data_IF_421115618127
#
_entry.id   IF_421115618127
#
_cell.length_a   1.000
_cell.length_b   1.000
_cell.length_c   1.000
_cell.angle_alpha   90.00
_cell.angle_beta   90.00
_cell.angle_gamma   90.00
#
_symmetry.space_group_name_H-M   'P 1'
#
loop_
_entity.id
_entity.type
_entity.pdbx_description
1 polymer ?
#
# COMPACT_ATOMS: atom_id res chain seq x y z
N UNK A 1 10.08 6.72 -23.41
CA UNK A 1 10.67 8.10 -23.42
C UNK A 1 10.55 8.36 -24.88
N UNK A 2 9.42 9.64 -25.70
CA UNK A 2 9.48 9.02 -27.40
C UNK A 2 11.18 9.70 -28.13
N UNK A 3 11.43 8.69 -28.37
CA UNK A 3 12.71 9.07 -29.55
C UNK A 3 12.71 10.46 -29.95
N UNK A 4 11.68 10.43 -30.79
CA UNK A 4 11.45 11.76 -31.43
C UNK A 4 11.72 13.41 -30.84
N UNK A 5 11.36 13.17 -29.23
CA UNK A 5 11.70 14.08 -28.99
C UNK A 5 12.82 14.75 -28.39
N UNK A 6 13.51 13.40 -28.14
CA UNK A 6 15.25 13.47 -27.71
C UNK A 6 15.69 14.05 -29.13
N UNK A 7 15.71 13.72 -30.27
CA UNK A 7 16.13 13.92 -31.54
C UNK A 7 15.82 15.90 -31.84
N UNK A 8 14.85 15.98 -31.54
CA UNK A 8 14.41 17.45 -31.19
C UNK A 8 15.14 18.52 -30.51
N UNK A 9 15.25 17.64 -29.41
CA UNK A 9 16.12 18.51 -28.00
C UNK A 9 17.93 18.67 -28.67
N UNK A 10 17.70 17.68 -28.80
CA UNK A 10 19.42 17.40 -29.44
C UNK A 10 19.25 18.62 -30.78
N UNK A 11 18.94 18.34 -31.67
CA UNK A 11 19.09 19.29 -32.88
C UNK A 11 18.86 20.89 -32.45
N UNK A 12 18.25 21.37 -31.24
CA UNK A 12 17.84 22.48 -31.32
C UNK A 12 19.49 22.76 -30.34
N UNK A 13 19.74 21.81 -29.96
CA UNK A 13 21.47 22.13 -28.68
C UNK A 13 22.23 22.42 -29.76
N UNK A 14 22.16 21.82 -31.35
CA UNK A 14 23.48 21.50 -32.22
C UNK A 14 23.50 22.76 -32.43
N UNK A 15 21.83 24.09 -33.12
CA UNK A 15 21.65 24.75 -33.77
C UNK A 15 22.06 25.70 -32.61
N UNK A 16 22.18 26.19 -31.50
CA UNK A 16 22.06 26.65 -30.53
C UNK A 16 24.08 26.83 -30.01
N UNK A 17 24.75 25.84 -29.73
CA UNK A 17 25.51 25.78 -29.35
C UNK A 17 27.03 25.22 -30.77
N UNK A 18 26.46 24.78 -31.63
CA UNK A 18 27.24 24.41 -32.79
C UNK A 18 28.08 22.74 -32.58
N UNK A 19 28.10 22.53 -33.59
CA UNK A 19 28.49 20.79 -33.48
C UNK A 19 29.44 20.05 -32.89
N UNK A 20 30.11 20.74 -32.45
CA UNK A 20 31.58 19.98 -31.35
C UNK A 20 30.92 20.08 -29.90
N UNK A 21 30.12 21.06 -29.51
CA UNK A 21 29.86 21.66 -28.29
C UNK A 21 28.23 20.57 -27.99
N UNK A 22 27.50 20.81 -29.44
CA UNK A 22 26.43 19.94 -29.34
C UNK A 22 26.30 18.02 -29.06
N UNK A 23 27.83 17.80 -29.91
CA UNK A 23 27.76 16.58 -29.31
C UNK A 23 28.43 15.72 -27.83
N UNK A 24 29.16 16.66 -27.25
CA UNK A 24 30.00 16.58 -26.04
C UNK A 24 28.19 16.69 -24.77
N UNK A 25 27.32 17.51 -25.28
CA UNK A 25 26.19 17.93 -24.54
C UNK A 25 25.31 16.56 -24.71
N UNK A 26 25.30 16.14 -26.29
CA UNK A 26 24.49 14.78 -26.39
C UNK A 26 24.83 13.43 -25.77
N UNK A 27 26.17 13.25 -25.37
CA UNK A 27 26.48 12.10 -24.91
C UNK A 27 26.57 12.18 -23.33
N UNK A 28 26.83 13.50 -22.70
CA UNK A 28 26.36 13.86 -21.01
C UNK A 28 24.90 12.87 -21.17
N UNK A 29 24.01 13.36 -22.14
CA UNK A 29 22.68 13.30 -21.92
C UNK A 29 22.04 12.12 -21.93
N UNK A 30 23.28 11.47 -22.96
CA UNK A 30 22.98 9.77 -23.05
C UNK A 30 23.34 9.13 -22.02
N UNK A 31 24.27 9.22 -21.36
CA UNK A 31 24.99 8.66 -19.83
C UNK A 31 23.98 8.88 -18.53
N UNK A 32 22.98 10.15 -18.80
CA UNK A 32 22.04 10.73 -17.82
C UNK A 32 21.27 9.76 -18.10
N UNK A 33 20.59 9.76 -19.48
CA UNK A 33 18.88 9.08 -19.48
C UNK A 33 19.55 7.85 -19.35
N UNK A 34 20.72 6.65 -19.65
CA UNK A 34 21.10 5.60 -19.32
C UNK A 34 21.37 5.60 -17.67
N UNK A 35 21.72 6.35 -17.06
CA UNK A 35 21.60 5.94 -15.70
C UNK A 35 20.08 6.16 -14.51
N UNK A 36 19.23 7.52 -15.43
CA UNK A 36 17.85 7.62 -14.51
C UNK A 36 17.13 5.89 -14.95
N UNK A 37 17.79 5.19 -16.53
CA UNK A 37 16.70 4.10 -16.73
C UNK A 37 17.03 2.79 -15.78
N UNK A 38 18.51 2.83 -15.27
CA UNK A 38 19.00 1.85 -14.46
C UNK A 38 18.62 2.16 -12.75
N UNK A 39 18.50 3.33 -12.65
CA UNK A 39 17.95 4.04 -11.27
C UNK A 39 16.25 3.47 -11.28
N UNK A 40 15.69 3.63 -11.97
CA UNK A 40 14.12 3.63 -12.28
C UNK A 40 13.94 1.91 -12.13
N UNK A 41 14.46 1.44 -12.64
CA UNK A 41 14.42 -0.27 -12.38
C UNK A 41 14.90 -0.57 -11.24
N UNK A 42 16.41 0.05 -10.91
CA UNK A 42 16.21 -0.64 -9.07
C UNK A 42 15.35 0.17 -8.45
N UNK A 43 14.60 0.95 -8.61
CA UNK A 43 13.39 1.78 -7.48
C UNK A 43 12.39 0.50 -7.92
N UNK A 44 12.31 0.25 -8.89
CA UNK A 44 10.60 -0.70 -9.15
C UNK A 44 11.43 -2.54 -8.70
N UNK A 45 12.66 -2.35 -8.59
CA UNK A 45 12.96 -3.81 -7.99
C UNK A 45 12.79 -4.07 -6.40
N UNK A 46 13.13 -2.81 -5.55
CA UNK A 46 13.11 -2.20 -4.34
C UNK A 46 11.63 -2.05 -4.11
N UNK A 47 10.99 -1.58 -4.69
CA UNK A 47 9.08 -1.50 -4.80
C UNK A 47 8.38 -3.11 -4.37
N UNK A 48 8.89 -3.58 -5.41
CA UNK A 48 8.80 -5.36 -5.44
C UNK A 48 8.73 -5.82 -4.05
N UNK A 49 10.37 -5.33 -3.63
CA UNK A 49 10.62 -6.43 -2.42
C UNK A 49 9.77 -5.71 -0.79
N UNK A 50 9.47 -4.55 -1.18
CA UNK A 50 9.07 -3.77 -0.28
C UNK A 50 7.53 -4.29 0.50
N UNK A 51 6.60 -4.22 -0.59
CA UNK A 51 5.37 -5.12 -1.11
C UNK A 51 5.59 -7.04 -0.48
N UNK A 52 6.48 -7.46 -0.85
CA UNK A 52 7.21 -8.98 -0.52
C UNK A 52 6.94 -8.97 0.97
N UNK A 53 7.89 -7.53 1.25
CA UNK A 53 8.08 -7.94 2.70
C UNK A 53 6.76 -7.17 3.81
N UNK A 54 6.48 -6.43 3.19
CA UNK A 54 4.99 -6.16 3.96
C UNK A 54 3.94 -7.56 3.63
N UNK A 55 4.09 -8.07 3.25
CA UNK A 55 2.91 -9.27 2.99
C UNK A 55 3.33 -10.81 3.86
N UNK A 56 4.96 -10.86 3.67
CA UNK A 56 5.12 -11.72 5.12
C UNK A 56 5.24 -11.28 6.34
N UNK A 57 4.84 -9.82 6.51
CA UNK A 57 4.65 -9.01 7.67
C UNK A 57 3.29 -9.10 8.12
N UNK A 58 2.41 -9.01 7.41
CA UNK A 58 1.30 -9.38 7.97
C UNK A 58 0.49 -10.94 7.92
N UNK A 59 1.34 -11.68 7.28
CA UNK A 59 0.83 -13.04 7.62
C UNK A 59 1.58 -13.65 9.05
N UNK A 60 2.68 -12.72 9.29
CA UNK A 60 3.24 -13.12 10.50
C UNK A 60 3.08 -12.90 11.68
N UNK A 61 2.19 -11.34 11.97
CA UNK A 61 1.49 -10.89 13.03
C UNK A 61 0.17 -11.83 12.74
N UNK A 62 -0.63 -12.07 11.35
CA UNK A 62 -1.60 -12.67 12.21
C UNK A 62 -1.34 -14.03 12.45
N UNK A 63 -0.34 -14.65 12.40
CA UNK A 63 0.45 -16.38 12.82
C UNK A 63 0.50 -15.97 14.20
N UNK A 64 1.04 -15.31 14.44
CA UNK A 64 1.58 -14.59 15.36
C UNK A 64 0.41 -14.41 16.51
N UNK A 65 -0.59 -13.47 16.10
CA UNK A 65 -1.69 -13.28 17.15
C UNK A 65 -2.57 -14.61 17.14
N UNK A 66 -3.10 -15.56 16.30
CA UNK A 66 -3.41 -17.15 16.45
C UNK A 66 -2.57 -17.85 17.10
N UNK A 67 -1.42 -17.79 17.33
CA UNK A 67 -0.69 -18.19 18.37
C UNK A 67 -0.85 -17.85 19.71
N UNK A 68 -0.77 -16.94 19.56
CA UNK A 68 -0.80 -16.18 21.02
C UNK A 68 -2.20 -16.32 21.93
N UNK A 69 -3.40 -16.36 21.28
CA UNK A 69 -4.56 -16.80 21.37
C UNK A 69 -4.33 -18.46 21.92
N UNK A 70 -3.91 -19.04 21.25
CA UNK A 70 -3.90 -20.83 21.61
C UNK A 70 -2.80 -20.92 22.56
N UNK A 71 -1.43 -20.17 23.06
CA UNK A 71 -1.08 -19.94 23.63
C UNK A 71 -1.11 -18.83 25.02
N UNK A 72 -2.42 -19.70 25.65
CA UNK A 72 -3.01 -18.46 27.05
C UNK A 72 -2.07 -18.56 27.77
N UNK A 73 -1.34 -17.77 28.83
CA UNK A 73 -0.97 -18.00 29.72
C UNK A 73 -1.50 -18.17 30.73
N UNK A 74 -2.42 -19.74 31.23
CA UNK A 74 -2.44 -19.80 32.75
C UNK A 74 -3.77 -19.68 32.68
N UNK A 75 -4.76 -21.16 32.31
CA UNK A 75 -6.28 -21.82 32.33
C UNK A 75 -7.00 -20.75 32.86
N UNK A 76 -7.31 -20.03 31.16
CA UNK A 76 -8.68 -19.53 31.17
C UNK A 76 -9.70 -20.72 31.51
N UNK A 77 -10.27 -20.96 32.80
CA UNK A 77 -11.48 -22.09 32.78
C UNK A 77 -12.68 -21.35 31.44
N UNK A 78 -13.07 -21.77 30.65
CA UNK A 78 -14.47 -21.18 30.01
C UNK A 78 -14.88 -21.16 30.96
N UNK A 79 -15.79 -19.44 31.37
CA UNK A 79 -16.86 -20.10 32.24
C UNK A 79 -17.92 -20.46 31.22
N UNK A 80 -18.84 -21.56 31.71
CA UNK A 80 -19.88 -22.41 31.12
C UNK A 80 -20.23 -21.36 30.03
N UNK A 81 -20.34 -22.29 28.68
CA UNK A 81 -21.11 -21.36 27.53
C UNK A 81 -22.89 -21.39 28.84
N UNK A 82 -23.24 -20.67 29.68
CA UNK A 82 -24.18 -20.08 29.89
C UNK A 82 -24.77 -19.71 28.37
N UNK A 83 -25.80 -20.49 27.57
CA UNK A 83 -26.26 -20.20 26.26
C UNK A 83 -27.11 -18.46 26.13
N UNK A 84 -25.73 -18.09 25.61
CA UNK A 84 -26.06 -16.98 24.58
C UNK A 84 -27.33 -16.88 24.41
N UNK A 85 -28.73 -16.12 25.46
CA UNK A 85 -29.57 -16.11 24.82
C UNK A 85 -29.14 -15.03 23.65
N UNK A 86 -29.31 -15.19 22.83
CA UNK A 86 -29.11 -14.21 21.73
C UNK A 86 -29.62 -12.94 22.50
N UNK A 87 -28.71 -11.69 22.25
CA UNK A 87 -29.29 -10.32 23.05
C UNK A 87 -30.99 -9.87 21.83
N UNK A 88 -31.98 -10.57 22.24
CA UNK A 88 -33.31 -9.82 21.54
C UNK A 88 -33.36 -8.44 21.56
N UNK A 89 -32.99 -7.92 19.89
CA UNK A 89 -32.46 -6.46 19.76
C UNK A 89 -33.94 -6.14 20.57
N UNK A 90 -33.67 -5.05 21.45
CA UNK A 90 -35.00 -4.27 22.10
C UNK A 90 -35.01 -3.02 20.93
N UNK A 91 -36.30 -3.18 20.08
CA UNK A 91 -36.59 -2.41 19.34
C UNK A 91 -37.27 -1.76 19.85
N UNK A 92 -36.85 -0.04 19.21
CA UNK A 92 -37.64 0.90 20.03
C UNK A 92 -38.80 1.28 20.07
N UNK A 93 -39.55 0.51 18.96
CA UNK A 93 -41.17 0.44 19.28
C UNK A 93 -41.92 -0.19 20.35
N UNK A 94 -41.39 -1.66 21.05
CA UNK A 94 -41.03 -2.08 21.95
C UNK A 94 -41.49 -1.12 23.20
N UNK A 95 -40.77 0.05 23.04
CA UNK A 95 -40.82 0.82 24.59
C UNK A 95 -41.94 2.08 24.75
N UNK A 96 -42.20 1.97 23.13
CA UNK A 96 -43.84 3.05 23.30
C UNK A 96 -45.18 2.71 23.00
N UNK A 97 -46.64 3.08 23.43
CA UNK A 97 -47.56 2.86 23.30
C UNK A 97 -48.03 3.05 21.83
N UNK A 98 -49.11 2.80 20.97
CA UNK A 98 -49.45 3.41 19.74
C UNK A 98 -49.72 5.18 19.74
N UNK A 99 -49.56 5.46 21.00
CA UNK A 99 -49.83 7.17 20.98
C UNK A 99 -48.82 7.76 20.84
N UNK A 100 -47.22 6.70 21.43
CA UNK A 100 -46.11 7.26 21.55
C UNK A 100 -45.77 7.91 23.05
N UNK A 101 -46.25 6.89 24.22
CA UNK A 101 -46.07 7.35 25.33
C UNK A 101 -44.61 6.06 25.70
N UNK A 102 -44.37 6.41 26.54
CA UNK A 102 -43.33 5.13 26.89
C UNK A 102 -43.93 4.22 27.86
N UNK A 103 -44.11 2.88 27.92
CA UNK A 103 -44.89 1.58 28.64
C UNK A 103 -43.29 1.88 29.56
N UNK A 104 -43.79 2.16 30.88
CA UNK A 104 -43.06 1.47 32.44
C UNK A 104 -42.84 0.27 32.81
#
# INVERSE_FOLDING_TARGET
>A
MDDDKILELTGKIEETLGKDNSAMISDILGEIITGNAENMKAISERDENIKKLQDRNEKLVSANGALLQKVSVGKYEPKETEKKETPTKINLKDAFDSKGNFIK
#
